data_IF_828575946780
#
_entry.id   IF_828575946780
#
_cell.length_a   1.000
_cell.length_b   1.000
_cell.length_c   1.000
_cell.angle_alpha   90.00
_cell.angle_beta   90.00
_cell.angle_gamma   90.00
#
_symmetry.space_group_name_H-M   'P 1'
#
loop_
_entity.id
_entity.type
_entity.pdbx_description
1 polymer ?
#
# COMPACT_ATOMS: atom_id res chain seq x y z
N UNK A 1 -15.42 4.25 38.28
CA UNK A 1 -15.59 4.10 37.26
C UNK A 1 -14.55 2.91 36.62
N UNK A 2 -15.57 1.83 35.81
CA UNK A 2 -14.50 0.80 35.27
C UNK A 2 -14.45 1.24 33.67
N UNK A 3 -12.84 0.81 33.26
CA UNK A 3 -12.37 0.61 31.76
C UNK A 3 -13.18 0.81 30.89
N UNK A 4 -14.13 -0.23 30.90
CA UNK A 4 -15.21 -0.44 30.04
C UNK A 4 -16.25 0.17 30.11
N UNK A 5 -16.90 1.15 30.68
CA UNK A 5 -17.54 1.86 30.11
C UNK A 5 -16.78 3.11 29.49
N UNK A 6 -15.44 3.41 29.36
CA UNK A 6 -15.07 4.30 28.76
C UNK A 6 -14.61 3.73 27.52
N UNK A 7 -15.98 3.92 26.24
CA UNK A 7 -15.67 3.33 24.92
C UNK A 7 -14.16 4.38 24.49
N UNK A 8 -14.48 5.49 24.76
CA UNK A 8 -13.21 6.28 23.99
C UNK A 8 -11.75 5.99 23.92
N UNK A 9 -11.82 6.11 25.48
CA UNK A 9 -10.05 5.59 26.23
C UNK A 9 -9.95 4.14 25.49
N UNK A 10 -11.15 3.13 25.28
CA UNK A 10 -10.88 1.89 25.00
C UNK A 10 -10.40 1.78 23.25
N UNK A 11 -11.04 2.92 22.80
CA UNK A 11 -11.19 2.91 21.32
C UNK A 11 -9.38 3.56 21.18
N UNK A 12 -8.64 4.49 21.61
CA UNK A 12 -7.80 5.52 21.75
C UNK A 12 -6.56 3.97 22.15
N UNK A 13 -7.00 3.20 23.36
CA UNK A 13 -5.68 2.17 23.56
C UNK A 13 -5.69 1.19 22.78
N UNK A 14 -7.16 0.81 21.84
CA UNK A 14 -6.64 -0.30 20.78
C UNK A 14 -6.05 -0.07 19.78
N UNK A 15 -6.05 1.07 19.16
CA UNK A 15 -5.62 1.99 18.41
C UNK A 15 -3.42 2.08 18.85
N UNK A 16 -3.22 2.64 19.62
CA UNK A 16 -1.96 2.52 20.31
C UNK A 16 -1.36 1.20 20.72
N UNK A 17 -2.12 0.28 20.85
CA UNK A 17 -1.36 -1.28 20.76
C UNK A 17 -1.22 -1.89 19.66
N UNK A 18 -1.61 -1.16 18.34
CA UNK A 18 -0.86 -1.51 17.09
C UNK A 18 0.31 -0.98 17.10
N UNK A 19 1.24 -0.42 17.78
CA UNK A 19 2.64 0.27 17.66
C UNK A 19 3.89 -1.25 18.51
N UNK A 20 3.06 -1.77 19.05
CA UNK A 20 3.31 -3.05 19.62
C UNK A 20 4.78 -3.58 19.05
N UNK A 21 5.84 -3.73 19.67
CA UNK A 21 6.89 -4.38 18.86
C UNK A 21 6.99 -6.07 19.75
N UNK A 22 7.45 -7.04 19.43
CA UNK A 22 7.68 -8.10 19.74
C UNK A 22 8.43 -8.60 21.23
N UNK A 23 7.78 -9.10 22.27
CA UNK A 23 8.28 -8.89 23.17
C UNK A 23 7.38 -7.74 24.38
N UNK A 24 6.46 -7.11 24.18
CA UNK A 24 5.30 -6.11 24.56
C UNK A 24 4.41 -6.67 25.03
N UNK A 25 4.26 -7.87 26.15
CA UNK A 25 3.24 -8.60 26.80
C UNK A 25 1.74 -7.45 27.12
N UNK A 26 2.04 -6.48 27.59
CA UNK A 26 1.61 -5.28 28.24
C UNK A 26 0.68 -5.06 26.69
N UNK A 27 0.83 -4.72 25.54
CA UNK A 27 0.47 -4.42 24.88
C UNK A 27 -0.23 -5.19 23.66
N UNK A 28 -0.25 -6.74 23.98
CA UNK A 28 -0.58 -7.69 23.23
C UNK A 28 -1.80 -8.03 23.53
N UNK A 29 -1.38 -7.89 25.57
CA UNK A 29 -2.89 -8.43 25.98
C UNK A 29 -3.49 -6.88 26.11
N UNK A 30 -3.53 -5.62 26.52
CA UNK A 30 -4.42 -4.65 25.88
C UNK A 30 -4.88 -4.56 24.74
N UNK A 31 -4.38 -5.07 23.04
CA UNK A 31 -4.79 -5.50 22.05
C UNK A 31 -5.95 -6.17 22.44
N UNK A 32 -5.50 -7.46 23.11
CA UNK A 32 -7.04 -7.94 23.03
C UNK A 32 -8.22 -7.66 24.04
N UNK A 33 -7.80 -7.21 25.32
CA UNK A 33 -8.73 -6.48 25.99
C UNK A 33 -9.32 -5.23 25.28
N UNK A 34 -8.67 -4.69 24.60
CA UNK A 34 -9.46 -3.87 23.95
C UNK A 34 -10.54 -4.10 22.93
N UNK A 35 -10.08 -5.02 22.33
CA UNK A 35 -11.14 -5.51 20.63
C UNK A 35 -11.98 -6.15 21.23
N UNK A 36 -12.32 -7.26 22.29
CA UNK A 36 -13.28 -7.71 23.05
C UNK A 36 -14.34 -6.79 23.38
N UNK A 37 -13.94 -5.96 24.41
CA UNK A 37 -14.95 -4.80 25.10
C UNK A 37 -15.30 -4.10 23.98
N UNK A 38 -14.75 -3.17 22.91
CA UNK A 38 -15.15 -2.56 21.30
C UNK A 38 -16.02 -3.33 20.47
N UNK A 39 -15.91 -4.83 20.22
CA UNK A 39 -16.47 -5.94 19.95
C UNK A 39 -17.70 -5.94 20.70
N UNK A 40 -17.94 -5.86 21.89
CA UNK A 40 -19.00 -6.15 22.63
C UNK A 40 -19.85 -4.68 22.34
N UNK A 41 -19.35 -3.57 22.78
CA UNK A 41 -19.85 -2.07 22.91
C UNK A 41 -21.04 -1.81 21.74
N UNK A 42 -19.91 -2.59 20.33
CA UNK A 42 -20.60 -2.34 19.19
C UNK A 42 -22.10 -3.11 19.07
N UNK A 43 -21.58 -4.12 19.19
CA UNK A 43 -23.11 -5.28 18.97
C UNK A 43 -24.53 -4.89 20.29
N UNK A 44 -23.50 -4.31 21.15
CA UNK A 44 -25.03 -4.06 22.27
C UNK A 44 -25.18 -3.01 21.60
N UNK A 45 -25.04 -2.18 20.55
CA UNK A 45 -25.21 -1.20 20.29
C UNK A 45 -25.75 0.30 21.52
N UNK A 46 -24.98 0.39 22.01
CA UNK A 46 -24.96 1.10 23.43
C UNK A 46 -23.92 2.83 22.66
N UNK A 47 -23.56 2.71 21.79
CA UNK A 47 -22.85 3.66 21.49
C UNK A 47 -23.11 4.82 20.42
N UNK A 48 -23.09 5.84 20.45
CA UNK A 48 -23.83 6.81 19.76
C UNK A 48 -23.07 7.39 18.71
N UNK A 49 -23.75 7.95 17.43
CA UNK A 49 -22.93 8.71 16.60
C UNK A 49 -21.88 9.83 16.80
N UNK A 50 -21.35 9.94 16.59
CA UNK A 50 -20.27 9.58 15.08
C UNK A 50 -19.70 8.42 16.17
N UNK A 51 -18.93 7.89 17.60
CA UNK A 51 -18.29 7.13 18.12
C UNK A 51 -18.30 5.32 17.42
N UNK A 52 -19.53 5.26 17.46
CA UNK A 52 -19.98 3.87 16.92
C UNK A 52 -18.94 3.89 15.03
N UNK A 53 -19.24 4.77 14.67
CA UNK A 53 -18.66 4.61 13.18
C UNK A 53 -17.48 4.35 13.38
N UNK A 54 -16.67 5.46 14.09
CA UNK A 54 -14.78 5.00 14.45
C UNK A 54 -14.67 3.70 14.97
N UNK A 55 -15.67 3.18 15.87
CA UNK A 55 -14.99 1.63 16.46
C UNK A 55 -15.26 1.01 15.09
N UNK A 56 -16.43 0.47 14.78
CA UNK A 56 -16.80 0.23 13.53
C UNK A 56 -15.03 -0.08 12.72
N UNK A 57 -14.83 1.27 11.94
CA UNK A 57 -13.94 1.10 11.44
C UNK A 57 -12.59 1.05 11.80
N UNK A 58 -12.29 1.62 12.88
CA UNK A 58 -11.03 1.13 13.88
C UNK A 58 -10.90 -0.89 14.03
N UNK A 59 -11.96 -1.22 14.25
CA UNK A 59 -12.15 -2.87 14.58
C UNK A 59 -11.80 -3.67 12.97
N UNK A 60 -12.12 -2.89 11.68
CA UNK A 60 -12.32 -3.23 10.38
C UNK A 60 -10.90 -3.07 10.32
N UNK A 61 -10.20 -1.68 10.02
CA UNK A 61 -9.01 -1.07 9.43
C UNK A 61 -8.36 -0.19 10.73
N UNK A 62 -7.53 -0.95 11.55
CA UNK A 62 -6.89 0.50 12.34
C UNK A 62 -6.12 1.04 11.65
N UNK A 63 -6.20 2.41 12.11
CA UNK A 63 -5.80 3.58 12.05
C UNK A 63 -3.70 2.83 11.43
N UNK A 64 -3.38 2.23 12.04
CA UNK A 64 -1.71 2.06 11.94
C UNK A 64 -1.54 0.78 10.86
N UNK A 65 -3.14 -0.21 10.53
CA UNK A 65 -2.89 -1.08 9.10
C UNK A 65 -3.21 -0.32 7.90
N UNK A 66 -3.94 1.02 8.27
CA UNK A 66 -4.66 1.86 6.81
C UNK A 66 -3.94 2.38 6.16
N UNK A 67 -2.83 1.44 5.59
CA UNK A 67 -1.91 2.55 5.02
C UNK A 67 -2.98 2.30 3.19
N UNK A 68 -2.97 3.46 3.00
CA UNK A 68 -3.24 4.17 1.23
C UNK A 68 -3.75 2.72 0.32
N UNK A 69 -3.58 1.50 0.64
CA UNK A 69 -4.26 0.18 -0.78
C UNK A 69 -5.57 0.21 -0.79
N UNK A 70 -6.22 0.58 0.18
CA UNK A 70 -7.57 0.54 0.02
C UNK A 70 -8.38 1.40 -0.50
N UNK A 71 -7.67 2.40 -0.33
CA UNK A 71 -8.44 3.89 -1.07
C UNK A 71 -7.78 3.80 -2.43
N UNK A 72 -6.72 3.28 -2.85
CA UNK A 72 -5.83 3.02 -3.78
C UNK A 72 -6.35 2.60 -5.04
N UNK A 73 -7.68 1.60 -4.78
CA UNK A 73 -8.28 0.29 -6.19
C UNK A 73 -9.42 1.58 -6.58
N UNK A 74 -9.96 2.47 -5.53
CA UNK A 74 -10.40 3.47 -6.44
C UNK A 74 -10.42 4.16 -6.94
N UNK A 75 -9.30 5.29 -7.11
CA UNK A 75 -8.67 6.15 -7.45
C UNK A 75 -7.90 5.80 -8.93
N UNK A 76 -7.71 4.71 -8.76
CA UNK A 76 -6.93 4.02 -10.06
C UNK A 76 -7.52 4.53 -11.52
N UNK A 77 -8.63 4.60 -11.49
CA UNK A 77 -9.53 4.55 -12.34
C UNK A 77 -9.79 6.03 -13.25
N UNK A 78 -9.20 6.81 -12.20
CA UNK A 78 -9.56 8.24 -12.75
C UNK A 78 -8.41 9.04 -12.48
N UNK A 79 -7.50 8.19 -11.78
CA UNK A 79 -6.00 9.09 -11.82
C UNK A 79 -5.62 10.08 -12.71
N UNK A 80 -5.96 9.40 -14.30
CA UNK A 80 -5.16 9.85 -15.62
C UNK A 80 -6.31 11.92 -15.69
N UNK A 81 -7.36 11.67 -15.20
CA UNK A 81 -8.44 12.99 -15.00
C UNK A 81 -7.94 13.68 -14.00
N UNK A 82 -7.49 13.04 -12.96
CA UNK A 82 -7.47 13.87 -11.77
C UNK A 82 -6.38 15.07 -11.63
N UNK A 83 -6.61 16.16 -11.33
CA UNK A 83 -6.03 17.45 -11.52
C UNK A 83 -4.70 17.77 -10.82
N UNK A 84 -4.40 16.75 -9.86
CA UNK A 84 -3.59 16.50 -8.78
C UNK A 84 -2.13 15.53 -9.45
N UNK A 85 -2.55 14.79 -10.56
CA UNK A 85 -1.72 13.48 -11.35
C UNK A 85 -0.73 14.04 -11.87
N UNK A 86 0.49 12.85 -11.54
CA UNK A 86 1.64 13.79 -12.20
C UNK A 86 2.22 13.50 -13.36
N UNK A 87 1.99 14.40 -13.63
CA UNK A 87 2.11 14.60 -15.53
C UNK A 87 3.86 14.04 -16.14
N UNK A 88 4.53 14.06 -15.00
CA UNK A 88 6.11 13.82 -15.55
C UNK A 88 5.61 12.32 -15.57
N UNK A 89 5.30 11.55 -14.63
CA UNK A 89 5.22 10.02 -14.89
C UNK A 89 4.41 9.51 -15.77
N UNK A 90 3.15 10.01 -16.24
CA UNK A 90 2.56 9.79 -17.35
C UNK A 90 3.12 10.03 -18.68
N UNK A 91 3.94 11.17 -18.50
CA UNK A 91 4.72 11.25 -19.89
C UNK A 91 5.50 10.19 -20.28
N UNK A 92 6.43 9.99 -19.19
CA UNK A 92 7.55 9.08 -19.36
C UNK A 92 6.87 7.57 -19.26
N UNK A 93 6.41 7.27 -18.88
CA UNK A 93 5.50 5.81 -19.42
C UNK A 93 4.72 5.94 -20.52
N UNK A 94 4.08 6.90 -20.97
CA UNK A 94 3.61 6.95 -22.18
C UNK A 94 4.44 7.00 -23.64
N UNK A 95 5.79 7.53 -23.22
CA UNK A 95 6.90 7.28 -23.96
C UNK A 95 7.64 6.09 -24.12
N UNK A 96 7.88 5.12 -23.22
CA UNK A 96 8.05 3.89 -23.00
C UNK A 96 7.54 2.69 -24.15
N UNK A 97 5.82 3.07 -24.33
CA UNK A 97 4.99 2.56 -25.24
C UNK A 97 4.93 0.96 -24.95
N UNK A 98 5.09 0.74 -23.71
CA UNK A 98 5.09 -0.74 -22.90
C UNK A 98 3.58 -1.56 -23.29
N UNK A 99 2.40 -0.43 -23.59
CA UNK A 99 1.29 -1.63 -23.98
C UNK A 99 1.30 -1.96 -25.25
N UNK A 100 2.17 -1.32 -26.49
CA UNK A 100 2.42 -1.77 -27.56
C UNK A 100 3.51 -2.87 -28.10
N UNK A 101 4.69 -2.44 -26.85
CA UNK A 101 5.35 -3.47 -27.08
C UNK A 101 5.90 -4.56 -26.31
N UNK A 102 4.96 -4.83 -25.60
CA UNK A 102 4.97 -5.47 -24.02
C UNK A 102 3.67 -5.99 -23.21
N UNK A 103 2.85 -6.54 -24.63
CA UNK A 103 1.15 -6.05 -24.18
C UNK A 103 0.53 -7.52 -22.55
N UNK A 104 1.84 -7.90 -23.13
CA UNK A 104 1.51 -8.98 -21.58
C UNK A 104 1.72 -8.32 -20.29
N UNK A 105 2.48 -7.45 -20.23
CA UNK A 105 2.64 -6.71 -18.87
C UNK A 105 1.86 -5.87 -18.75
N UNK A 106 1.42 -5.70 -17.21
CA UNK A 106 0.69 -5.11 -16.40
C UNK A 106 0.58 -3.65 -16.23
N UNK A 107 0.29 -2.93 -16.05
CA UNK A 107 -0.32 -1.41 -16.04
C UNK A 107 -0.40 -1.39 -15.04
N UNK A 108 0.34 -1.00 -13.98
CA UNK A 108 0.39 -0.45 -13.03
C UNK A 108 1.26 0.67 -12.05
N UNK A 109 1.16 1.76 -12.92
CA UNK A 109 1.97 2.65 -12.53
C UNK A 109 1.21 3.33 -11.65
N UNK A 110 -0.31 3.56 -11.51
CA UNK A 110 -1.08 4.26 -10.94
C UNK A 110 -1.41 3.47 -9.25
N UNK A 111 -1.40 2.65 -9.27
CA UNK A 111 -1.12 1.62 -7.90
C UNK A 111 0.48 1.83 -7.19
N UNK A 112 1.63 1.72 -8.14
CA UNK A 112 2.51 1.94 -7.60
C UNK A 112 3.55 3.51 -7.40
N UNK A 113 2.50 4.73 -7.76
CA UNK A 113 2.78 6.06 -7.51
C UNK A 113 1.59 5.45 -5.85
N UNK A 114 0.72 5.23 -5.53
CA UNK A 114 0.02 5.20 -4.52
C UNK A 114 0.71 4.57 -3.56
N UNK A 115 1.32 3.49 -4.11
CA UNK A 115 2.19 2.81 -2.74
C UNK A 115 3.39 3.62 -2.11
N UNK A 116 4.01 4.26 -3.63
CA UNK A 116 5.23 5.49 -3.23
C UNK A 116 5.00 6.61 -2.21
N UNK A 117 3.43 7.44 -2.77
CA UNK A 117 2.85 8.16 -1.97
C UNK A 117 2.84 7.60 -0.36
N UNK A 118 2.45 6.42 -0.08
CA UNK A 118 2.08 5.99 1.65
C UNK A 118 3.17 5.41 1.96
N UNK A 119 4.63 5.67 1.06
CA UNK A 119 6.15 5.89 2.17
C UNK A 119 6.53 7.47 2.16
N UNK A 120 6.28 8.28 1.01
CA UNK A 120 6.95 9.58 1.33
C UNK A 120 5.93 10.45 0.50
N UNK A 121 4.67 10.78 1.87
CA UNK A 121 3.74 11.56 1.22
C UNK A 121 4.17 12.98 1.55
N UNK A 122 5.15 13.50 2.01
CA UNK A 122 5.49 14.97 2.55
C UNK A 122 5.76 15.64 0.68
N UNK A 123 5.46 16.95 0.31
CA UNK A 123 5.92 17.59 -0.70
C UNK A 123 6.86 17.67 -1.00
N UNK A 124 7.92 18.27 -0.16
CA UNK A 124 9.24 18.01 -0.64
C UNK A 124 10.02 16.52 -0.84
N UNK A 125 9.24 15.63 -1.11
CA UNK A 125 9.78 13.80 -1.40
C UNK A 125 9.35 14.24 -3.20
N UNK A 126 8.87 15.01 -3.86
CA UNK A 126 8.32 14.85 -4.87
C UNK A 126 9.35 14.18 -5.78
N UNK A 127 10.57 14.63 -5.61
CA UNK A 127 11.54 13.95 -6.61
C UNK A 127 11.92 12.39 -6.43
N UNK A 128 12.14 12.10 -5.18
CA UNK A 128 11.85 10.73 -4.73
C UNK A 128 10.43 10.15 -5.33
N UNK A 129 9.64 10.05 -5.22
CA UNK A 129 8.24 9.84 -5.28
C UNK A 129 8.55 9.55 -6.78
N UNK A 130 9.39 10.22 -7.62
CA UNK A 130 8.86 10.17 -9.11
C UNK A 130 10.08 8.90 -9.47
N UNK A 131 11.22 8.87 -8.68
CA UNK A 131 12.12 7.65 -9.10
C UNK A 131 11.52 6.43 -8.55
N UNK A 132 10.97 6.53 -7.21
CA UNK A 132 10.62 5.14 -6.55
C UNK A 132 9.15 4.39 -7.65
N UNK A 133 8.41 5.42 -8.28
CA UNK A 133 7.42 5.51 -9.19
C UNK A 133 8.10 4.66 -10.54
N UNK A 134 8.96 5.37 -11.02
CA UNK A 134 9.43 4.73 -12.62
C UNK A 134 10.41 3.40 -11.76
N UNK A 135 10.94 3.36 -10.61
CA UNK A 135 11.70 1.90 -10.08
C UNK A 135 9.85 0.82 -10.21
N UNK A 136 9.26 1.11 -9.37
CA UNK A 136 7.75 0.14 -9.01
C UNK A 136 7.83 -0.22 -10.62
N UNK A 137 7.32 0.38 -11.36
CA UNK A 137 6.92 0.16 -13.02
C UNK A 137 7.73 -0.65 -13.46
N UNK A 138 9.16 -0.74 -13.36
CA UNK A 138 10.41 -1.45 -13.94
C UNK A 138 10.20 -3.06 -12.97
N UNK A 139 10.07 -3.10 -11.69
CA UNK A 139 10.21 -4.27 -11.18
C UNK A 139 8.61 -5.11 -11.50
N UNK A 140 7.70 -4.28 -11.55
CA UNK A 140 6.45 -5.06 -12.26
C UNK A 140 6.60 -5.87 -13.29
N UNK A 141 7.62 -4.96 -14.04
CA UNK A 141 7.47 -5.41 -15.51
C UNK A 141 8.19 -6.72 -15.65
N UNK A 142 9.60 -6.32 -14.63
CA UNK A 142 10.47 -7.80 -14.39
C UNK A 142 9.51 -9.09 -13.61
N UNK A 143 8.87 -8.45 -13.05
CA UNK A 143 8.07 -9.74 -12.23
C UNK A 143 7.27 -10.07 -13.10
N UNK A 144 6.60 -9.42 -14.49
CA UNK A 144 5.89 -10.25 -15.40
C UNK A 144 6.36 -11.11 -16.19
N UNK A 145 7.69 -10.57 -16.41
CA UNK A 145 8.67 -11.11 -17.74
C UNK A 145 9.53 -12.52 -16.91
N UNK A 146 9.39 -12.57 -15.55
CA UNK A 146 9.95 -13.84 -14.75
C UNK A 146 8.96 -15.00 -14.61
N UNK A 147 7.70 -14.45 -14.09
CA UNK A 147 6.72 -15.43 -13.29
C UNK A 147 5.36 -15.84 -15.04
N UNK A 148 5.29 -15.36 -15.56
CA UNK A 148 4.30 -15.18 -16.98
C UNK A 148 5.05 -15.63 -18.30
N UNK A 149 5.87 -14.54 -18.22
CA UNK A 149 6.24 -14.73 -19.98
C UNK A 149 7.67 -15.46 -20.66
N UNK A 150 8.89 -14.82 -19.83
CA UNK A 150 9.90 -15.49 -19.77
C UNK A 150 10.26 -17.14 -20.05
N UNK A 151 11.02 -17.91 -21.11
CA UNK A 151 11.69 -18.87 -20.70
C UNK A 151 12.54 -19.34 -19.83
N UNK A 152 13.03 -20.45 -19.20
CA UNK A 152 14.38 -20.15 -18.83
C UNK A 152 15.33 -19.95 -19.52
N UNK A 153 15.61 -20.34 -20.55
CA UNK A 153 16.74 -19.66 -21.50
C UNK A 153 16.90 -18.28 -21.42
N UNK A 154 15.79 -17.61 -22.19
CA UNK A 154 15.73 -16.50 -22.04
C UNK A 154 16.18 -15.55 -20.53
N UNK A 155 15.26 -15.80 -19.34
CA UNK A 155 15.48 -15.68 -17.94
C UNK A 155 17.09 -15.43 -17.78
N UNK A 156 17.90 -16.80 -18.20
CA UNK A 156 19.09 -16.94 -17.88
C UNK A 156 20.04 -15.91 -18.54
N UNK A 157 19.04 -15.60 -19.80
CA UNK A 157 20.35 -14.60 -20.23
C UNK A 157 19.84 -13.04 -19.92
N UNK A 158 18.49 -12.53 -19.63
CA UNK A 158 18.18 -11.70 -18.89
C UNK A 158 19.25 -11.32 -17.81
N UNK A 159 18.79 -12.13 -16.65
CA UNK A 159 19.99 -12.31 -15.65
C UNK A 159 21.17 -12.19 -15.66
N UNK A 160 22.00 -12.74 -16.20
CA UNK A 160 23.45 -12.33 -16.60
C UNK A 160 23.54 -11.14 -16.99
N UNK A 161 22.82 -10.60 -18.45
CA UNK A 161 23.09 -8.88 -18.52
C UNK A 161 22.56 -7.88 -17.58
N UNK A 162 21.79 -8.40 -16.50
CA UNK A 162 21.26 -7.76 -15.15
C UNK A 162 22.52 -7.52 -14.57
N UNK A 163 23.38 -8.87 -14.07
CA UNK A 163 24.30 -8.66 -13.10
C UNK A 163 25.55 -8.35 -13.49
N UNK A 164 25.53 -8.50 -14.80
CA UNK A 164 27.16 -7.95 -15.59
C UNK A 164 26.78 -6.50 -15.76
N UNK A 165 25.46 -5.58 -15.75
CA UNK A 165 25.06 -4.14 -16.08
C UNK A 165 25.57 -4.22 -18.20
N UNK A 166 25.83 -5.43 -18.53
CA UNK A 166 25.79 -5.48 -20.23
C UNK A 166 24.78 -5.89 -20.77
N UNK A 167 24.00 -5.03 -22.14
CA UNK A 167 23.57 -5.45 -22.60
C UNK A 167 23.62 -6.33 -23.79
N UNK A 168 25.15 -6.16 -24.34
CA UNK A 168 25.12 -7.16 -25.63
C UNK A 168 24.90 -8.86 -25.50
N UNK A 169 24.76 -9.48 -24.13
CA UNK A 169 24.24 -10.44 -23.75
C UNK A 169 22.83 -11.46 -24.43
N UNK A 170 22.15 -10.12 -24.66
CA UNK A 170 20.68 -10.05 -24.99
C UNK A 170 20.83 -10.29 -26.77
N UNK A 171 21.54 -9.65 -27.25
CA UNK A 171 21.85 -9.81 -28.63
C UNK A 171 22.00 -11.12 -29.49
#
# INVERSE_FOLDING_TARGET
MSLTSDVKGLLELYEASYLRVHGEDILEEALGFTTTHLGLAKAAETIEYPLSALVSHALYQPIRKGLSRLEARRFISFYQDDASHNKTLLKWKNGLDLATKLPFARDRLVEGYLWVLGVYFEPQYSFAREILAKTFVLVTLMDDIYDAYGTLEELQLLTNAVQRLDAHYIN
#
